data_IF_415186304346
#
_entry.id   IF_415186304346
#
_cell.length_a   1.000
_cell.length_b   1.000
_cell.length_c   1.000
_cell.angle_alpha   90.00
_cell.angle_beta   90.00
_cell.angle_gamma   90.00
#
_symmetry.space_group_name_H-M   'P 1'
#
loop_
_entity.id
_entity.type
_entity.pdbx_description
1 polymer ?
#
# COMPACT_ATOMS: atom_id res chain seq x y z
N UNK A 1 9.07 27.74 23.49
CA UNK A 1 8.37 26.56 23.50
C UNK A 1 9.00 25.53 22.31
N UNK A 2 9.07 26.30 20.92
CA UNK A 2 9.86 25.75 19.68
C UNK A 2 10.79 25.52 19.68
N UNK A 3 11.46 26.86 20.24
CA UNK A 3 13.30 27.37 20.23
C UNK A 3 13.61 26.82 21.63
N UNK A 4 13.00 26.04 22.55
CA UNK A 4 13.61 25.57 23.70
C UNK A 4 13.71 24.28 24.28
N UNK A 5 13.10 23.56 23.07
CA UNK A 5 13.02 22.25 23.27
C UNK A 5 13.06 21.47 21.87
N UNK A 6 14.67 21.80 21.16
CA UNK A 6 14.68 20.97 20.46
C UNK A 6 14.24 19.61 20.03
N UNK A 7 13.75 18.96 20.97
CA UNK A 7 13.18 17.42 20.72
C UNK A 7 11.53 17.34 20.25
N UNK A 8 10.57 18.70 20.77
CA UNK A 8 9.80 19.06 20.19
C UNK A 8 9.50 19.39 18.36
N UNK A 9 10.89 20.19 18.03
CA UNK A 9 10.57 20.62 16.58
C UNK A 9 11.16 19.34 15.94
N UNK A 10 11.88 18.18 16.42
CA UNK A 10 12.32 16.84 15.54
C UNK A 10 11.25 15.83 16.05
N UNK A 11 10.03 15.91 17.07
CA UNK A 11 9.22 15.37 17.02
C UNK A 11 7.91 15.11 15.98
N UNK A 12 7.67 17.20 15.80
CA UNK A 12 6.77 17.65 14.70
C UNK A 12 7.28 17.20 13.45
N UNK A 13 8.69 17.12 13.26
CA UNK A 13 9.15 16.99 11.95
C UNK A 13 8.91 15.40 11.43
N UNK A 14 9.22 14.53 12.50
CA UNK A 14 9.04 12.72 11.90
C UNK A 14 7.88 12.60 11.88
N UNK A 15 6.87 13.46 12.64
CA UNK A 15 5.18 12.98 12.81
C UNK A 15 4.72 13.56 11.34
N UNK A 16 5.06 14.70 10.82
CA UNK A 16 4.69 15.03 9.61
C UNK A 16 5.26 14.54 8.46
N UNK A 17 5.95 14.23 8.35
CA UNK A 17 6.63 13.40 7.38
C UNK A 17 6.33 11.84 7.23
N UNK A 18 6.22 11.12 8.64
CA UNK A 18 5.38 9.89 8.21
C UNK A 18 3.51 10.30 7.45
N UNK A 19 2.88 10.88 8.47
CA UNK A 19 2.13 11.26 7.83
C UNK A 19 2.14 11.90 6.51
N UNK A 20 2.61 12.45 5.84
CA UNK A 20 2.72 12.77 4.38
C UNK A 20 2.96 11.75 3.75
N UNK A 21 3.84 10.49 4.33
CA UNK A 21 3.86 9.01 3.44
C UNK A 21 2.75 8.46 3.12
N UNK A 22 2.01 8.93 4.52
CA UNK A 22 0.68 7.67 4.55
C UNK A 22 0.00 8.22 3.58
N UNK A 23 0.01 9.71 3.40
CA UNK A 23 -1.07 10.81 2.89
C UNK A 23 -1.02 10.43 0.95
N UNK A 24 0.71 10.14 0.84
CA UNK A 24 1.44 9.92 -0.46
C UNK A 24 0.70 8.84 -0.87
N UNK A 25 1.07 7.40 0.16
CA UNK A 25 0.46 6.22 -0.32
C UNK A 25 -0.98 6.16 -0.95
N UNK A 26 -1.95 6.59 -0.09
CA UNK A 26 -3.44 6.65 -0.47
C UNK A 26 -3.67 7.43 -1.35
N UNK A 27 -2.86 8.65 -1.69
CA UNK A 27 -3.33 9.55 -3.48
C UNK A 27 -2.69 8.33 -4.26
N UNK A 28 -1.57 7.65 -3.99
CA UNK A 28 -0.94 6.55 -5.20
C UNK A 28 -2.28 5.22 -5.32
N UNK A 29 -2.59 5.11 -4.43
CA UNK A 29 -3.57 3.95 -4.30
C UNK A 29 -4.87 4.46 -5.15
N UNK A 30 -5.41 4.94 -4.31
CA UNK A 30 -6.79 5.71 -4.32
C UNK A 30 -7.27 6.59 -4.83
N UNK A 31 -6.48 7.78 -5.06
CA UNK A 31 -6.89 9.01 -5.64
C UNK A 31 -7.44 9.33 -6.74
N UNK A 32 -8.53 10.71 -6.67
CA UNK A 32 -9.17 10.43 -7.18
C UNK A 32 -9.01 11.22 -8.76
N UNK A 33 -7.88 12.04 -8.89
CA UNK A 33 -7.17 12.61 -9.78
C UNK A 33 -8.35 13.76 -9.82
N UNK A 34 -8.97 14.51 -9.12
CA UNK A 34 -9.45 16.05 -9.39
C UNK A 34 -8.68 16.47 -8.77
N UNK A 35 -8.78 18.17 -8.98
CA UNK A 35 -7.93 18.86 -8.21
C UNK A 35 -6.75 18.83 -8.74
N UNK A 36 -6.29 19.10 -7.38
CA UNK A 36 -4.24 18.80 -6.75
C UNK A 36 -4.59 17.16 -6.07
N UNK A 37 -5.25 16.43 -6.32
CA UNK A 37 -4.96 14.87 -6.17
C UNK A 37 -4.78 14.41 -7.23
N UNK A 38 -3.75 13.20 -7.22
CA UNK A 38 -3.38 12.15 -8.17
C UNK A 38 -4.33 11.16 -8.38
N UNK A 39 -4.49 11.00 -9.91
CA UNK A 39 -4.87 9.92 -10.35
C UNK A 39 -4.65 8.71 -9.78
N UNK A 40 -4.76 7.76 -8.85
CA UNK A 40 -4.54 6.51 -8.16
C UNK A 40 -4.14 5.41 -8.92
N UNK A 41 -4.19 4.11 -8.76
CA UNK A 41 -4.15 3.24 -9.63
C UNK A 41 -5.59 2.47 -9.64
N UNK A 42 -6.13 2.39 -8.58
CA UNK A 42 -7.54 2.00 -8.45
C UNK A 42 -8.60 2.98 -8.98
N UNK A 43 -8.46 4.34 -9.15
CA UNK A 43 -9.13 5.09 -9.70
C UNK A 43 -8.85 5.07 -11.87
N UNK A 44 -8.00 4.32 -11.86
CA UNK A 44 -7.69 3.86 -13.73
C UNK A 44 -8.69 2.98 -14.18
N UNK A 45 -8.79 3.09 -15.46
CA UNK A 45 -9.13 1.59 -16.22
C UNK A 45 -8.26 0.17 -15.90
N UNK A 46 -8.42 -0.35 -14.70
CA UNK A 46 -7.58 -1.51 -14.46
C UNK A 46 -8.27 -2.40 -14.79
N UNK A 47 -7.50 -4.05 -14.54
CA UNK A 47 -8.38 -5.49 -14.68
C UNK A 47 -9.23 -5.22 -13.24
N UNK A 48 -10.32 -5.57 -13.36
CA UNK A 48 -11.40 -5.88 -12.37
C UNK A 48 -11.35 -7.24 -12.12
N UNK A 49 -11.08 -8.19 -10.76
CA UNK A 49 -11.71 -9.61 -10.90
C UNK A 49 -13.13 -9.51 -9.51
N UNK A 50 -14.27 -9.41 -10.24
CA UNK A 50 -15.57 -9.81 -9.17
C UNK A 50 -14.91 -11.13 -7.89
N UNK A 51 -15.63 -10.24 -6.97
CA UNK A 51 -16.01 -12.19 -5.91
C UNK A 51 -16.29 -13.00 -6.44
N UNK A 52 -16.01 -14.40 -6.43
CA UNK A 52 -16.10 -15.33 -6.99
C UNK A 52 -16.66 -16.85 -6.15
N UNK A 53 -16.66 -17.78 -6.13
CA UNK A 53 -16.66 -19.55 -5.13
C UNK A 53 -15.50 -19.66 -5.03
N UNK A 54 -14.00 -19.03 -5.26
CA UNK A 54 -12.81 -19.66 -5.15
C UNK A 54 -12.01 -19.02 -3.92
N UNK A 55 -11.30 -19.50 -3.15
CA UNK A 55 -10.76 -18.93 -1.61
C UNK A 55 -9.90 -17.64 -2.38
N UNK A 56 -9.82 -17.00 -1.33
CA UNK A 56 -8.82 -15.19 -1.41
C UNK A 56 -7.53 -15.78 -1.96
N UNK A 57 -6.82 -16.78 -1.32
CA UNK A 57 -5.46 -16.96 -1.37
C UNK A 57 -5.82 -17.25 -3.19
N UNK A 58 -6.61 -18.41 -3.81
CA UNK A 58 -6.36 -18.95 -4.69
C UNK A 58 -7.00 -17.43 -6.22
N UNK A 59 -7.38 -16.48 -5.66
CA UNK A 59 -7.83 -15.61 -6.45
C UNK A 59 -6.44 -14.73 -6.94
N UNK A 60 -5.76 -14.81 -5.91
CA UNK A 60 -4.79 -13.66 -5.96
C UNK A 60 -3.63 -14.60 -7.36
N UNK A 61 -3.62 -15.81 -6.80
CA UNK A 61 -2.91 -16.46 -7.46
C UNK A 61 -3.59 -16.25 -9.18
N UNK A 62 -5.13 -16.14 -9.36
CA UNK A 62 -5.70 -16.34 -10.89
C UNK A 62 -5.53 -14.64 -11.46
N UNK A 63 -5.49 -13.72 -10.18
CA UNK A 63 -4.73 -12.60 -10.57
C UNK A 63 -3.76 -12.12 -11.60
N UNK A 64 -2.38 -12.56 -10.82
CA UNK A 64 -1.27 -12.92 -11.28
C UNK A 64 -0.91 -13.92 -12.54
N UNK A 65 -1.78 -14.43 -12.78
CA UNK A 65 -2.18 -15.43 -13.90
C UNK A 65 -3.01 -14.47 -14.94
N UNK A 66 -4.19 -13.61 -14.76
CA UNK A 66 -4.45 -12.81 -15.51
C UNK A 66 -3.81 -11.87 -16.44
N UNK A 67 -2.70 -11.20 -15.18
CA UNK A 67 -1.72 -10.11 -15.63
C UNK A 67 -0.67 -11.21 -16.86
N UNK A 68 -0.18 -12.04 -16.66
CA UNK A 68 0.61 -12.82 -17.52
C UNK A 68 0.02 -12.64 -18.69
N UNK A 69 -1.18 -13.40 -18.68
CA UNK A 69 -2.15 -13.36 -19.88
C UNK A 69 -2.54 -12.37 -20.98
N UNK A 70 -2.61 -11.09 -20.26
CA UNK A 70 -3.00 -10.07 -20.54
C UNK A 70 -1.61 -8.95 -20.93
N UNK A 71 -0.62 -9.12 -20.38
CA UNK A 71 0.11 -8.61 -21.08
C UNK A 71 1.57 -8.74 -21.33
N UNK A 72 1.90 -10.16 -20.87
CA UNK A 72 3.07 -10.92 -21.01
C UNK A 72 3.91 -10.86 -19.06
N UNK A 73 3.68 -9.43 -18.97
CA UNK A 73 4.71 -9.61 -17.42
C UNK A 73 4.19 -10.13 -16.60
N UNK A 74 5.42 -10.41 -15.62
CA UNK A 74 4.90 -11.43 -14.23
C UNK A 74 4.68 -10.15 -13.17
N UNK A 75 3.75 -10.47 -12.26
CA UNK A 75 3.27 -9.74 -11.24
C UNK A 75 4.67 -10.19 -10.60
N UNK A 76 4.93 -9.03 -9.62
CA UNK A 76 6.30 -8.28 -8.66
C UNK A 76 5.56 -8.47 -7.48
N UNK A 77 4.35 -7.17 -7.17
CA UNK A 77 3.79 -7.27 -5.55
C UNK A 77 2.34 -7.13 -5.61
N UNK A 78 2.36 -7.45 -4.25
CA UNK A 78 0.82 -7.99 -3.54
C UNK A 78 0.99 -6.90 -2.90
N UNK A 79 -0.68 -5.87 -2.82
CA UNK A 79 -1.31 -4.84 -2.03
C UNK A 79 -2.54 -5.51 -1.27
N UNK A 80 -2.33 -5.75 -0.17
CA UNK A 80 -3.51 -5.89 0.31
C UNK A 80 -3.89 -5.04 2.04
N UNK A 81 -5.16 -5.29 2.29
CA UNK A 81 -5.48 -4.24 3.98
C UNK A 81 -4.60 -5.75 4.45
N UNK A 82 -4.51 -5.02 6.37
CA UNK A 82 -4.12 -5.87 6.90
C UNK A 82 -5.20 -6.85 7.38
N UNK A 83 -6.26 -6.75 7.16
CA UNK A 83 -7.41 -7.37 7.90
C UNK A 83 -7.56 -8.63 7.28
N UNK A 84 -7.88 -8.64 5.76
CA UNK A 84 -7.41 -9.39 4.99
C UNK A 84 -6.37 -10.13 4.87
N UNK A 85 -5.11 -9.47 4.69
CA UNK A 85 -3.65 -10.49 5.48
C UNK A 85 -4.01 -11.28 6.69
N UNK A 86 -4.71 -10.72 7.75
CA UNK A 86 -4.39 -11.49 8.86
C UNK A 86 -5.58 -12.72 8.08
N UNK A 87 -6.49 -12.64 7.72
CA UNK A 87 -7.86 -13.28 7.87
C UNK A 87 -7.25 -14.82 6.58
N UNK A 88 -6.23 -14.63 5.68
CA UNK A 88 -5.64 -15.23 4.74
C UNK A 88 -4.58 -16.13 5.78
N UNK A 89 -3.63 -15.12 6.52
CA UNK A 89 -2.73 -15.76 7.44
C UNK A 89 -2.85 -16.74 8.87
N UNK A 90 -3.94 -16.74 9.38
CA UNK A 90 -4.76 -17.56 9.75
C UNK A 90 -5.35 -18.37 9.27
N UNK A 91 -5.91 -18.63 8.36
CA UNK A 91 -6.25 -19.77 7.35
C UNK A 91 -5.67 -21.26 7.45
N UNK A 92 -6.96 -22.36 7.72
CA UNK A 92 -5.80 -23.67 8.41
C UNK A 92 -6.51 -24.30 7.49
N UNK A 93 -5.92 -25.42 7.06
CA UNK A 93 -7.01 -26.88 6.07
C UNK A 93 -7.73 -27.13 7.28
N UNK A 94 -8.10 -28.71 6.42
CA UNK A 94 -9.07 -29.16 6.81
C UNK A 94 -8.68 -30.37 8.35
N UNK A 95 -7.04 -30.62 8.29
CA UNK A 95 -6.57 -31.15 9.76
C UNK A 95 -5.94 -29.62 10.81
N UNK A 96 -6.72 -29.16 10.66
CA UNK A 96 -6.25 -27.90 11.74
C UNK A 96 -4.83 -26.88 11.63
N UNK A 97 -4.20 -27.38 10.30
CA UNK A 97 -2.79 -26.63 9.83
C UNK A 97 -2.85 -25.46 9.85
N UNK A 98 -2.36 -23.80 9.78
CA UNK A 98 -2.10 -23.27 9.12
C UNK A 98 -1.38 -23.31 7.97
N UNK A 99 -1.51 -23.03 7.03
CA UNK A 99 -1.21 -22.54 5.26
C UNK A 99 -0.11 -22.08 5.82
N UNK A 100 0.05 -20.88 6.33
CA UNK A 100 1.18 -20.28 6.16
C UNK A 100 2.37 -20.57 7.22
N UNK A 101 2.09 -21.81 7.66
CA UNK A 101 2.85 -22.44 9.01
C UNK A 101 2.62 -21.66 10.65
N UNK A 102 2.74 -22.27 11.48
CA UNK A 102 2.53 -21.96 12.70
C UNK A 102 3.25 -20.58 13.61
N UNK A 103 2.54 -20.55 14.63
CA UNK A 103 2.82 -19.43 15.38
C UNK A 103 4.68 -18.97 15.16
N UNK A 104 5.01 -20.71 15.59
CA UNK A 104 6.55 -20.86 15.98
C UNK A 104 7.28 -21.34 15.04
N UNK A 105 6.77 -22.18 14.22
CA UNK A 105 7.52 -23.16 12.88
C UNK A 105 7.11 -22.25 11.33
N UNK A 106 7.72 -22.79 10.71
CA UNK A 106 7.01 -22.62 9.19
C UNK A 106 6.29 -23.30 8.77
N UNK A 107 6.13 -23.08 7.07
CA UNK A 107 5.05 -24.00 6.53
C UNK A 107 4.75 -25.25 6.69
N UNK A 108 3.83 -25.54 7.31
CA UNK A 108 3.90 -26.97 7.94
C UNK A 108 4.74 -27.71 8.98
N UNK A 109 5.26 -26.86 9.42
CA UNK A 109 6.14 -27.09 10.66
C UNK A 109 7.67 -27.32 10.24
N UNK A 110 7.82 -27.09 9.01
CA UNK A 110 9.18 -26.93 8.26
C UNK A 110 9.32 -25.35 7.55
N UNK A 111 10.94 -25.03 8.39
CA UNK A 111 11.47 -23.65 7.98
C UNK A 111 11.40 -22.33 8.91
N UNK A 112 12.19 -21.07 8.48
CA UNK A 112 12.31 -20.34 9.10
C UNK A 112 11.04 -19.63 9.40
N UNK A 113 11.55 -18.98 10.84
CA UNK A 113 10.24 -17.61 10.77
C UNK A 113 10.31 -16.80 10.01
N UNK A 114 9.70 -16.26 9.12
CA UNK A 114 9.05 -15.20 8.38
C UNK A 114 7.72 -14.62 9.17
N UNK A 115 8.45 -13.50 9.66
CA UNK A 115 7.35 -12.13 10.08
C UNK A 115 6.25 -11.92 9.15
N UNK A 116 6.61 -11.52 7.61
CA UNK A 116 5.49 -11.56 7.18
C UNK A 116 5.59 -12.43 5.69
N UNK A 117 5.65 -13.17 5.72
CA UNK A 117 5.77 -14.37 4.34
C UNK A 117 5.15 -13.70 3.17
N UNK A 118 5.63 -13.80 2.26
CA UNK A 118 5.57 -13.23 0.57
C UNK A 118 3.97 -14.52 0.60
N UNK A 119 2.94 -14.02 -0.10
CA UNK A 119 2.01 -14.70 -0.77
C UNK A 119 2.30 -15.31 -2.27
N UNK A 120 2.23 -16.21 -2.62
CA UNK A 120 2.91 -16.54 -4.03
C UNK A 120 4.16 -16.36 -4.16
N UNK A 121 5.25 -15.92 -3.58
CA UNK A 121 6.08 -15.25 -3.95
C UNK A 121 6.32 -14.02 -4.54
N UNK A 122 5.43 -13.37 -3.92
CA UNK A 122 4.73 -11.70 -4.49
C UNK A 122 5.38 -11.24 -3.61
N UNK A 123 5.99 -10.19 -3.69
CA UNK A 123 6.76 -9.08 -2.37
C UNK A 123 4.98 -8.42 -1.85
N UNK A 124 4.88 -8.74 -0.73
CA UNK A 124 2.94 -8.32 -0.19
C UNK A 124 3.94 -7.14 0.59
N UNK A 125 2.79 -6.26 0.19
CA UNK A 125 2.92 -4.84 0.95
C UNK A 125 1.54 -5.33 1.67
N UNK A 126 1.71 -4.90 2.88
CA UNK A 126 0.40 -4.52 4.60
C UNK A 126 0.21 -3.45 4.20
N UNK A 127 -0.98 -2.89 4.14
CA UNK A 127 -1.01 -1.44 4.11
C UNK A 127 -2.59 -0.59 4.43
N UNK A 128 -2.92 0.05 4.99
CA UNK A 128 -4.24 0.27 5.61
C UNK A 128 -5.01 1.32 4.59
N UNK A 129 -3.96 1.93 3.40
CA UNK A 129 -4.45 2.56 2.42
C UNK A 129 -4.96 1.76 1.51
N UNK A 130 -5.38 1.10 1.13
CA UNK A 130 -6.50 -0.25 0.42
C UNK A 130 -7.45 -0.83 1.30
N UNK A 131 -8.65 -0.50 0.71
CA UNK A 131 -9.85 -0.43 1.50
C UNK A 131 -10.31 -2.53 2.01
N UNK A 132 -10.78 -2.64 3.20
CA UNK A 132 -10.56 -4.02 3.29
C UNK A 132 -11.93 -4.80 2.06
N UNK A 133 -11.37 -6.10 1.51
CA UNK A 133 -12.30 -6.74 0.47
C UNK A 133 -11.79 -6.38 -0.54
N UNK A 134 -10.30 -5.77 -0.58
CA UNK A 134 -9.89 -5.43 -1.83
C UNK A 134 -8.82 -5.23 -1.92
N UNK A 135 -7.56 -6.53 -2.80
CA UNK A 135 -6.33 -6.58 -3.22
C UNK A 135 -6.05 -6.41 -4.52
N UNK A 136 -4.59 -5.41 -4.52
CA UNK A 136 -3.89 -4.75 -5.90
C UNK A 136 -2.96 -6.05 -6.15
N UNK A 137 -3.39 -6.82 -7.29
CA UNK A 137 -2.20 -7.48 -7.84
C UNK A 137 -1.52 -6.64 -9.17
N UNK A 138 -0.21 -6.78 -8.97
CA UNK A 138 0.63 -5.75 -10.30
C UNK A 138 2.14 -5.83 -10.81
N UNK A 139 2.53 -5.95 -11.76
CA UNK A 139 3.70 -5.69 -12.29
C UNK A 139 3.70 -4.38 -12.31
N UNK A 140 4.55 -3.76 -10.69
CA UNK A 140 4.37 -2.45 -10.73
C UNK A 140 5.88 -2.05 -11.13
N UNK A 141 7.27 -2.95 -11.08
CA UNK A 141 8.03 -2.14 -11.90
C UNK A 141 8.17 -2.33 -13.32
N UNK A 142 7.38 -2.87 -14.31
CA UNK A 142 7.28 -1.98 -15.49
C UNK A 142 6.01 -1.52 -16.24
N UNK A 143 4.56 -1.95 -14.86
CA UNK A 143 3.30 -1.38 -15.61
C UNK A 143 3.34 0.27 -15.06
N UNK A 144 4.15 0.55 -14.47
CA UNK A 144 4.07 1.83 -13.47
C UNK A 144 5.21 3.09 -13.32
N UNK A 145 5.23 3.99 -13.19
CA UNK A 145 6.80 4.71 -12.36
C UNK A 145 5.64 5.83 -11.63
N UNK A 146 6.28 6.19 -10.22
CA UNK A 146 6.24 7.25 -9.40
C UNK A 146 7.24 8.18 -9.74
N UNK A 147 6.74 9.27 -10.72
CA UNK A 147 7.84 10.54 -10.87
C UNK A 147 7.86 11.36 -9.77
N UNK A 148 8.82 11.30 -9.29
CA UNK A 148 9.23 12.57 -8.40
C UNK A 148 9.80 14.27 -8.53
N UNK A 149 9.53 15.24 -8.45
CA UNK A 149 9.44 16.48 -8.84
C UNK A 149 10.19 17.13 -7.73
N UNK A 150 11.46 16.78 -7.19
CA UNK A 150 12.07 17.56 -5.88
C UNK A 150 11.99 16.27 -4.84
N UNK A 151 12.78 16.89 -3.70
CA UNK A 151 12.69 15.67 -2.54
C UNK A 151 10.92 16.22 -1.81
N UNK A 152 11.05 15.89 -0.52
CA UNK A 152 10.37 15.98 0.72
C UNK A 152 11.18 17.40 1.00
N UNK A 153 10.33 18.84 0.79
CA UNK A 153 10.13 19.75 1.78
C UNK A 153 10.40 19.92 2.88
N UNK A 154 10.75 20.43 4.14
CA UNK A 154 10.54 21.15 5.34
C UNK A 154 10.43 22.75 5.19
N UNK A 155 9.68 23.11 5.27
CA UNK A 155 9.90 24.93 5.29
C UNK A 155 8.86 24.70 6.59
N UNK A 156 9.65 25.78 7.80
CA UNK A 156 9.13 26.95 8.50
C UNK A 156 9.43 28.17 8.64
N UNK A 157 8.09 28.80 8.68
CA UNK A 157 7.75 30.29 8.92
C UNK A 157 7.48 31.00 9.66
N UNK A 158 7.86 32.13 10.16
CA UNK A 158 6.65 32.57 11.51
C UNK A 158 6.22 34.19 10.96
N UNK A 159 6.15 34.72 9.61
CA UNK A 159 6.22 35.89 8.65
C UNK A 159 4.56 35.28 7.98
N UNK A 160 3.90 33.74 8.39
CA UNK A 160 2.79 34.02 7.65
C UNK A 160 1.36 34.57 8.50
N UNK A 161 1.03 35.55 7.15
CA UNK A 161 -0.49 35.78 8.30
C UNK A 161 -0.03 36.98 9.42
N UNK A 162 -1.01 36.25 10.74
CA UNK A 162 -0.62 36.85 11.82
C UNK A 162 0.35 36.49 12.83
N UNK A 163 1.16 35.26 12.15
CA UNK A 163 1.75 34.18 13.00
C UNK A 163 2.85 34.78 13.51
N UNK A 164 3.34 36.20 13.23
CA UNK A 164 3.98 36.99 13.57
C UNK A 164 3.82 37.80 15.19
N UNK A 165 2.44 37.95 14.92
CA UNK A 165 1.75 39.00 16.12
C UNK A 165 1.29 37.82 17.41
N UNK A 166 1.04 36.59 17.23
CA UNK A 166 0.42 35.85 17.77
C UNK A 166 1.48 34.63 18.23
N UNK A 167 3.01 35.00 18.04
CA UNK A 167 4.17 34.17 18.89
C UNK A 167 4.11 32.38 18.10
N UNK A 168 3.69 32.11 16.70
CA UNK A 168 3.11 31.10 16.23
C UNK A 168 4.10 30.99 14.84
N UNK A 169 4.49 29.42 15.08
CA UNK A 169 5.62 29.13 13.58
C UNK A 169 4.45 27.88 12.92
N UNK A 170 4.62 28.64 11.79
CA UNK A 170 3.66 27.38 10.86
C UNK A 170 4.49 26.57 10.03
N UNK A 171 4.43 25.32 10.01
CA UNK A 171 5.32 24.45 9.56
C UNK A 171 4.58 23.64 8.32
N UNK A 172 5.18 23.75 6.99
CA UNK A 172 4.74 23.19 5.85
C UNK A 172 5.84 22.00 5.47
N UNK A 173 5.12 20.87 5.14
CA UNK A 173 5.86 19.50 4.03
C UNK A 173 4.95 19.84 2.83
N UNK A 174 5.90 19.34 1.88
CA UNK A 174 5.41 19.84 0.33
C UNK A 174 6.39 18.66 -0.14
N UNK A 175 5.51 17.87 -0.83
CA UNK A 175 6.03 16.57 -1.76
C UNK A 175 5.25 17.15 -3.55
N UNK A 176 6.02 17.15 -4.72
CA UNK A 176 5.42 17.04 -5.57
C UNK A 176 5.97 15.27 -6.56
N UNK A 177 5.01 14.80 -6.53
CA UNK A 177 5.14 13.41 -7.42
C UNK A 177 4.06 13.25 -8.62
N UNK A 178 3.80 12.45 -9.15
CA UNK A 178 3.05 12.40 -10.30
C UNK A 178 3.28 11.05 -11.01
N UNK A 179 2.14 10.05 -10.84
CA UNK A 179 1.85 8.71 -11.56
C UNK A 179 1.74 8.01 -12.34
N UNK A 180 2.86 7.81 -13.07
CA UNK A 180 2.72 7.28 -14.16
C UNK A 180 2.20 5.62 -14.45
N UNK A 181 1.14 5.58 -15.49
CA UNK A 181 0.76 4.38 -15.48
C UNK A 181 0.67 3.70 -17.04
N UNK A 182 1.55 3.38 -17.32
CA UNK A 182 1.82 2.80 -19.27
C UNK A 182 0.99 2.00 -19.31
N UNK A 183 0.91 0.46 -18.79
CA UNK A 183 0.10 -0.56 -19.09
C UNK A 183 -1.17 -0.68 -17.78
N UNK A 184 -2.66 -0.22 -18.40
CA UNK A 184 -3.38 -0.29 -16.97
C UNK A 184 -3.46 -2.05 -17.20
N UNK A 185 -3.37 -2.81 -18.19
CA UNK A 185 -3.45 -4.60 -17.61
C UNK A 185 -2.82 -4.68 -16.91
N UNK A 186 -1.53 -4.29 -16.79
CA UNK A 186 -0.72 -4.91 -15.93
C UNK A 186 -1.10 -4.79 -13.98
N UNK A 187 -1.98 -4.07 -13.89
CA UNK A 187 -2.49 -4.51 -12.61
C UNK A 187 -4.06 -4.60 -12.61
N UNK A 188 -4.29 -5.80 -11.68
CA UNK A 188 -5.84 -6.52 -11.48
C UNK A 188 -5.95 -5.95 -10.25
N UNK A 189 -7.51 -5.01 -9.62
CA UNK A 189 -7.86 -5.35 -8.43
C UNK A 189 -8.83 -6.71 -8.21
N UNK A 190 -8.49 -7.05 -6.87
CA UNK A 190 -9.46 -8.93 -6.50
C UNK A 190 -9.55 -7.92 -5.73
N UNK A 191 -11.31 -8.21 -5.84
CA UNK A 191 -12.61 -8.05 -4.60
C UNK A 191 -12.30 -9.60 -4.13
N UNK A 192 -11.87 -9.39 -2.50
CA UNK A 192 -12.01 -10.21 -1.49
C UNK A 192 -12.90 -10.12 -0.71
N UNK A 193 -12.98 -11.66 0.28
CA UNK A 193 -14.44 -11.39 0.86
C UNK A 193 -15.08 -13.56 1.36
N UNK A 194 -13.80 -14.23 0.84
CA UNK A 194 -14.12 -15.60 1.23
C UNK A 194 -12.59 -16.19 2.23
N UNK A 195 -12.74 -16.00 3.00
CA UNK A 195 -11.76 -16.99 4.22
C UNK A 195 -11.58 -18.20 3.41
N UNK A 196 -10.34 -18.77 2.85
CA UNK A 196 -10.19 -20.35 2.49
C UNK A 196 -10.65 -21.10 3.71
N UNK A 197 -10.93 -21.51 3.16
CA UNK A 197 -11.58 -23.39 4.24
C UNK A 197 -10.89 -24.54 4.42
#
# INVERSE_FOLDING_TARGET
MAEDLSYIVSEINNHARYNLQLLEETQLLSGNGSDANIKGLLSRDIQKMVQDTDSDPDRIFKARTKIALATGFRADALVINPADYEAIRLSKDANGQYYGGGYFNGQYGNGTIMQDPPLWGLKTVVTEAIAQGTALVGAFKLGGAVIRKGGLRAESTNSHSDDFTNDLITFRVRERLGLQVKYPKAFVSVALGKKAK
#
